data_IF_265986741033
#
_entry.id   IF_265986741033
#
_cell.length_a   1.000
_cell.length_b   1.000
_cell.length_c   1.000
_cell.angle_alpha   90.00
_cell.angle_beta   90.00
_cell.angle_gamma   90.00
#
_symmetry.space_group_name_H-M   'P 1'
#
loop_
_entity.id
_entity.type
_entity.pdbx_description
1 polymer ?
#
# COMPACT_ATOMS: atom_id res chain seq x y z
N UNK A 1 3.57 -27.27 64.99
CA UNK A 1 4.32 -26.76 63.69
C UNK A 1 3.62 -26.50 62.83
N UNK A 2 3.58 -25.09 62.07
CA UNK A 2 2.64 -24.81 61.09
C UNK A 2 4.16 -24.56 60.16
N UNK A 3 4.13 -25.23 59.04
CA UNK A 3 5.44 -24.96 58.04
C UNK A 3 4.60 -24.28 57.17
N UNK A 4 5.35 -22.62 57.15
CA UNK A 4 5.21 -21.72 56.21
C UNK A 4 5.74 -22.35 55.02
N UNK A 5 4.85 -22.70 53.66
CA UNK A 5 4.77 -22.74 52.35
C UNK A 5 5.37 -21.76 51.73
N UNK A 6 7.14 -21.10 51.89
CA UNK A 6 7.35 -20.52 51.00
C UNK A 6 6.67 -20.56 48.99
N UNK A 7 6.23 -19.77 48.95
CA UNK A 7 5.61 -19.46 47.63
C UNK A 7 7.18 -18.79 46.42
N UNK A 8 7.79 -19.41 46.32
CA UNK A 8 8.93 -18.89 45.74
C UNK A 8 8.19 -18.51 44.17
N UNK A 9 7.62 -17.00 44.15
CA UNK A 9 7.42 -16.99 42.88
C UNK A 9 8.05 -16.74 41.73
N UNK A 10 8.35 -17.94 40.52
CA UNK A 10 8.84 -17.53 39.81
C UNK A 10 8.98 -16.36 39.19
N UNK A 11 9.81 -15.52 39.25
CA UNK A 11 9.41 -13.99 38.35
C UNK A 11 10.74 -14.29 37.07
N UNK A 12 9.53 -15.06 36.14
CA UNK A 12 10.37 -14.87 34.75
C UNK A 12 10.88 -13.57 34.65
N UNK A 13 11.76 -13.62 34.18
CA UNK A 13 12.46 -12.04 33.60
C UNK A 13 11.89 -12.35 32.19
N UNK A 14 11.34 -10.82 32.06
CA UNK A 14 10.70 -11.15 30.67
C UNK A 14 11.68 -10.47 30.02
N UNK A 15 11.90 -11.11 28.55
CA UNK A 15 12.88 -11.33 27.38
C UNK A 15 12.31 -10.32 26.40
N UNK A 16 13.30 -8.91 26.05
CA UNK A 16 12.77 -8.01 25.08
C UNK A 16 13.72 -7.79 24.10
N UNK A 17 13.46 -8.24 22.59
CA UNK A 17 14.05 -8.41 21.61
C UNK A 17 13.82 -7.11 20.71
N UNK A 18 14.57 -6.94 19.81
CA UNK A 18 14.53 -5.53 18.82
C UNK A 18 15.18 -5.81 17.75
N UNK A 19 14.49 -5.53 16.60
CA UNK A 19 14.99 -5.63 15.13
C UNK A 19 14.66 -4.02 14.55
N UNK A 20 15.52 -4.10 13.64
CA UNK A 20 15.95 -2.34 12.82
C UNK A 20 15.57 -2.81 11.54
N UNK A 21 14.82 -1.79 10.48
CA UNK A 21 14.92 -1.96 9.20
C UNK A 21 13.83 -1.18 8.51
N UNK A 22 14.33 -0.60 7.79
CA UNK A 22 13.25 0.37 6.47
C UNK A 22 12.30 -0.03 5.93
N UNK A 23 12.25 -1.70 6.26
CA UNK A 23 10.76 -1.83 5.56
C UNK A 23 9.89 -1.26 4.20
N UNK A 24 11.37 -0.95 2.90
CA UNK A 24 10.83 -0.12 2.07
C UNK A 24 10.95 -1.01 1.08
N UNK A 25 10.22 -1.29 0.46
CA UNK A 25 8.67 -1.90 0.99
C UNK A 25 8.84 -3.41 2.20
N UNK A 26 7.96 -3.58 2.81
CA UNK A 26 7.55 -4.22 3.45
C UNK A 26 7.70 -6.05 2.52
N UNK A 27 8.30 -6.63 2.90
CA UNK A 27 8.15 -7.81 1.94
C UNK A 27 8.08 -9.52 2.87
N UNK A 28 7.49 -10.70 2.62
CA UNK A 28 7.27 -11.90 2.79
C UNK A 28 9.10 -11.93 4.05
N UNK A 29 9.79 -12.28 3.06
CA UNK A 29 11.22 -12.40 4.07
C UNK A 29 11.26 -11.47 5.18
N UNK A 30 10.94 -9.88 5.15
CA UNK A 30 10.62 -9.45 6.48
C UNK A 30 9.67 -9.56 7.66
N UNK A 31 8.26 -10.34 7.04
CA UNK A 31 7.27 -11.14 8.09
C UNK A 31 7.86 -12.19 9.00
N UNK A 32 8.65 -13.56 7.65
CA UNK A 32 9.28 -14.50 8.33
C UNK A 32 10.33 -14.10 9.43
N UNK A 33 11.01 -13.62 9.04
CA UNK A 33 12.18 -12.83 10.04
C UNK A 33 11.12 -12.30 12.02
N UNK A 34 10.47 -11.44 11.02
CA UNK A 34 9.99 -10.97 12.41
C UNK A 34 8.94 -11.78 13.41
N UNK A 35 8.36 -12.86 12.49
CA UNK A 35 7.86 -13.91 13.29
C UNK A 35 8.89 -14.78 14.17
N UNK A 36 9.87 -15.36 13.23
CA UNK A 36 10.86 -16.27 14.41
C UNK A 36 11.16 -15.66 15.02
N UNK A 37 12.04 -14.24 15.15
CA UNK A 37 12.37 -13.05 16.46
C UNK A 37 11.55 -13.26 17.61
N UNK A 38 10.02 -12.80 16.78
CA UNK A 38 8.89 -12.65 17.68
C UNK A 38 8.48 -13.91 18.76
N UNK A 39 8.97 -15.18 17.88
CA UNK A 39 8.64 -16.31 18.50
C UNK A 39 9.77 -17.03 20.10
N UNK A 40 10.90 -16.00 20.01
CA UNK A 40 12.01 -16.71 21.04
C UNK A 40 11.81 -15.64 22.35
N UNK A 41 11.27 -14.19 22.07
CA UNK A 41 10.82 -13.16 22.90
C UNK A 41 9.67 -13.08 23.70
N UNK A 42 9.71 -12.50 24.79
CA UNK A 42 8.47 -12.11 25.37
C UNK A 42 7.67 -10.94 24.75
N UNK A 43 8.38 -9.53 23.81
CA UNK A 43 8.15 -8.86 23.67
C UNK A 43 9.48 -8.58 22.31
N UNK A 44 9.01 -8.24 21.20
CA UNK A 44 9.74 -7.86 20.39
C UNK A 44 9.36 -6.32 19.45
N UNK A 45 10.11 -5.12 19.78
CA UNK A 45 10.34 -4.73 19.25
C UNK A 45 10.59 -4.18 17.88
N UNK A 46 9.75 -4.05 16.61
CA UNK A 46 9.97 -3.75 15.22
C UNK A 46 10.34 -2.02 14.93
N UNK A 47 11.37 -1.83 14.96
CA UNK A 47 11.42 -0.23 14.74
C UNK A 47 11.85 -0.22 13.25
N UNK A 48 10.93 1.11 13.01
CA UNK A 48 10.98 1.47 11.03
C UNK A 48 11.78 2.69 11.47
N UNK A 49 12.95 2.51 10.56
CA UNK A 49 13.75 3.12 10.95
C UNK A 49 13.57 4.49 9.37
N UNK A 50 13.38 5.86 9.12
CA UNK A 50 13.03 6.25 7.86
C UNK A 50 14.12 7.19 7.89
N UNK A 51 14.59 8.33 6.93
CA UNK A 51 15.21 9.31 6.39
C UNK A 51 14.53 9.36 5.12
N UNK A 52 14.14 10.73 4.94
CA UNK A 52 13.07 11.77 3.79
C UNK A 52 14.02 11.85 2.81
N UNK A 53 14.68 12.18 3.06
CA UNK A 53 15.97 12.57 1.59
C UNK A 53 16.51 11.01 1.00
N UNK A 54 16.62 10.28 2.06
CA UNK A 54 17.34 8.42 1.22
C UNK A 54 16.23 7.96 0.83
N UNK A 55 14.75 8.07 1.68
CA UNK A 55 14.04 7.35 1.00
C UNK A 55 13.34 8.15 -0.30
N UNK A 56 13.26 9.37 -0.64
CA UNK A 56 13.35 9.91 -2.11
C UNK A 56 14.29 9.32 -3.10
N UNK A 57 15.28 8.93 -2.42
CA UNK A 57 16.33 8.72 -3.34
C UNK A 57 16.24 7.38 -3.59
N UNK A 58 16.41 6.14 -2.79
CA UNK A 58 15.45 5.09 -3.04
C UNK A 58 14.28 4.85 -4.35
N UNK A 59 13.31 5.64 -3.66
CA UNK A 59 11.91 5.97 -4.81
C UNK A 59 12.71 6.44 -6.33
N UNK A 60 13.62 7.27 -6.50
CA UNK A 60 13.89 7.53 -7.57
C UNK A 60 14.47 7.01 -8.73
N UNK A 61 15.37 5.56 -7.84
CA UNK A 61 16.11 4.53 -8.50
C UNK A 61 15.33 3.64 -8.63
N UNK A 62 13.73 3.36 -8.11
CA UNK A 62 13.23 2.46 -8.21
C UNK A 62 12.12 2.45 -9.75
N UNK A 63 11.36 1.38 -9.64
CA UNK A 63 10.30 1.04 -10.53
C UNK A 63 8.64 0.73 -9.90
N UNK A 64 9.17 1.74 -8.39
CA UNK A 64 7.50 1.68 -7.94
C UNK A 64 6.94 2.87 -8.16
N UNK A 65 5.40 2.23 -8.49
CA UNK A 65 4.83 3.80 -8.67
C UNK A 65 4.40 4.33 -7.85
N UNK A 66 4.41 4.10 -6.57
CA UNK A 66 3.85 4.58 -5.47
C UNK A 66 4.83 4.91 -4.29
N UNK A 67 5.40 6.10 -3.46
CA UNK A 67 6.02 6.35 -2.68
C UNK A 67 5.21 5.79 -1.46
N UNK A 68 5.96 4.95 -0.59
CA UNK A 68 5.21 4.92 0.78
C UNK A 68 5.78 5.79 1.60
N UNK A 69 5.30 6.70 2.47
CA UNK A 69 5.49 7.62 3.12
C UNK A 69 5.81 6.89 4.73
N UNK A 70 6.54 7.29 5.86
CA UNK A 70 6.93 6.72 6.82
C UNK A 70 5.64 6.20 7.40
N UNK A 71 4.42 7.10 7.65
CA UNK A 71 3.33 6.68 8.33
C UNK A 71 2.40 5.08 7.28
N UNK A 72 2.95 5.44 6.09
CA UNK A 72 2.00 3.99 5.57
C UNK A 72 3.12 2.44 6.07
N UNK A 73 4.76 3.11 5.86
CA UNK A 73 5.00 1.66 6.07
C UNK A 73 5.20 1.24 7.79
N UNK A 74 4.93 1.55 8.77
CA UNK A 74 4.14 1.79 9.38
C UNK A 74 2.86 0.74 9.94
N UNK A 75 2.06 1.55 9.37
CA UNK A 75 0.90 0.78 9.09
C UNK A 75 0.84 -0.43 8.54
N UNK A 76 1.94 -0.89 7.59
CA UNK A 76 1.83 -2.23 7.39
C UNK A 76 2.67 -2.96 7.87
N UNK A 77 3.18 -2.85 8.81
CA UNK A 77 3.52 -3.66 9.60
C UNK A 77 2.40 -3.74 10.97
N UNK A 78 1.98 -2.72 11.55
CA UNK A 78 0.57 -2.89 12.27
C UNK A 78 -0.55 -3.30 11.53
N UNK A 79 -0.81 -3.77 10.82
CA UNK A 79 -2.10 -4.23 9.93
C UNK A 79 -1.70 -5.64 9.74
N UNK A 80 -0.44 -5.85 9.66
CA UNK A 80 0.60 -7.34 9.12
C UNK A 80 0.88 -8.36 10.42
N UNK A 81 0.98 -7.23 11.54
CA UNK A 81 1.26 -8.43 12.82
C UNK A 81 -0.02 -7.62 13.90
N UNK A 82 -0.67 -7.08 13.23
CA UNK A 82 -2.21 -6.85 14.44
C UNK A 82 -2.78 -7.43 15.14
N UNK A 83 -2.44 -9.32 15.08
CA UNK A 83 -3.07 -9.97 15.77
C UNK A 83 -2.03 -10.94 16.74
N UNK A 84 -0.37 -10.31 16.84
CA UNK A 84 0.53 -10.71 17.56
C UNK A 84 0.89 -10.03 18.70
N UNK A 85 0.14 -10.05 20.02
CA UNK A 85 0.43 -9.10 20.83
C UNK A 85 1.80 -8.55 21.56
N UNK A 86 3.21 -9.46 21.58
CA UNK A 86 3.92 -9.45 21.57
C UNK A 86 5.11 -8.43 20.39
N UNK A 87 4.74 -8.50 19.49
CA UNK A 87 4.98 -7.19 18.26
C UNK A 87 4.38 -6.26 18.75
N UNK A 88 5.51 -4.95 18.94
CA UNK A 88 5.46 -3.61 18.90
C UNK A 88 5.97 -2.91 17.85
N UNK A 89 5.21 -2.00 17.01
CA UNK A 89 6.06 -1.37 16.37
C UNK A 89 6.28 0.14 16.78
N UNK A 90 7.80 0.38 16.29
CA UNK A 90 8.26 1.94 16.81
C UNK A 90 8.85 2.76 16.00
N UNK A 91 9.27 3.70 16.04
CA UNK A 91 9.68 4.86 14.56
C UNK A 91 10.99 4.91 15.36
N UNK A 92 12.17 5.22 14.24
CA UNK A 92 12.90 5.75 14.29
C UNK A 92 13.70 6.45 13.05
N UNK A 93 13.20 8.43 13.26
CA UNK A 93 13.45 8.89 12.55
C UNK A 93 14.91 9.30 12.29
N UNK A 94 15.67 9.00 11.31
CA UNK A 94 17.25 9.28 10.96
C UNK A 94 17.94 10.30 10.31
N UNK A 95 16.30 11.39 10.17
CA UNK A 95 17.31 12.48 9.43
C UNK A 95 18.42 13.03 10.20
N UNK A 96 19.40 13.52 9.62
CA UNK A 96 20.43 14.23 9.93
C UNK A 96 22.13 13.16 10.52
N UNK A 97 21.29 11.94 9.80
CA UNK A 97 22.73 10.87 10.54
C UNK A 97 23.59 11.03 9.36
N UNK A 98 24.81 10.47 9.41
CA UNK A 98 25.33 10.48 7.98
C UNK A 98 25.23 8.99 7.82
N UNK A 99 25.23 8.88 6.16
CA UNK A 99 25.10 7.24 5.89
C UNK A 99 26.12 6.41 6.32
N UNK A 100 25.58 5.25 6.20
CA UNK A 100 26.92 3.94 6.32
C UNK A 100 27.90 4.25 5.57
N UNK A 101 29.12 3.96 6.23
CA UNK A 101 29.23 3.56 7.68
C UNK A 101 29.47 4.34 8.56
N UNK A 102 29.74 5.60 8.35
CA UNK A 102 30.01 6.89 9.20
C UNK A 102 28.71 7.00 10.26
N UNK A 103 27.63 6.55 10.13
CA UNK A 103 26.66 6.96 10.90
C UNK A 103 26.23 6.15 12.17
N UNK A 104 27.31 5.35 12.62
CA UNK A 104 26.76 4.15 13.74
C UNK A 104 26.63 5.23 15.13
N UNK A 105 27.82 5.75 15.44
CA UNK A 105 27.59 6.71 16.51
C UNK A 105 26.56 7.51 16.78
N UNK A 106 25.91 8.10 15.84
CA UNK A 106 24.73 9.32 15.70
C UNK A 106 23.61 8.69 16.43
N UNK A 107 23.17 7.55 15.40
CA UNK A 107 22.80 6.27 15.15
C UNK A 107 21.80 5.54 16.53
N UNK A 108 23.33 4.99 16.96
CA UNK A 108 23.10 4.33 18.03
C UNK A 108 22.62 6.00 19.20
N UNK A 109 23.54 6.60 19.13
CA UNK A 109 23.10 7.73 20.31
C UNK A 109 21.11 7.86 20.01
N UNK A 110 20.92 7.80 19.09
CA UNK A 110 19.77 7.82 18.91
C UNK A 110 18.50 7.19 19.22
N UNK A 111 19.02 5.47 18.91
CA UNK A 111 18.23 4.30 19.33
C UNK A 111 18.19 4.28 20.68
N UNK A 112 19.03 4.72 21.51
CA UNK A 112 18.95 4.81 23.14
C UNK A 112 18.41 6.05 23.58
N UNK A 113 18.06 6.95 23.04
CA UNK A 113 17.51 8.13 23.33
C UNK A 113 15.98 7.81 23.05
N UNK A 114 15.52 7.18 22.01
CA UNK A 114 14.04 6.42 21.85
C UNK A 114 13.60 5.14 22.46
N UNK A 115 15.02 4.56 22.80
CA UNK A 115 14.43 3.24 24.06
C UNK A 115 14.45 3.62 25.65
N UNK A 116 15.08 4.85 26.20
CA UNK A 116 15.11 5.55 27.15
C UNK A 116 13.68 6.20 27.40
N UNK A 117 13.38 6.96 26.30
CA UNK A 117 11.79 8.04 26.49
C UNK A 117 10.86 6.98 26.27
N UNK A 118 11.10 5.57 25.69
CA UNK A 118 9.78 4.94 25.76
C UNK A 118 9.78 3.87 26.89
N UNK A 119 11.13 3.98 27.55
CA UNK A 119 10.85 3.02 29.21
C UNK A 119 10.92 1.43 28.26
N UNK A 120 11.90 1.15 27.79
CA UNK A 120 12.07 -0.18 26.93
C UNK A 120 13.58 -0.65 27.51
N UNK A 121 13.88 -1.62 27.72
CA UNK A 121 14.97 -2.23 27.83
C UNK A 121 15.12 -3.54 27.02
N UNK A 122 16.42 -3.78 26.47
CA UNK A 122 16.86 -4.59 25.34
C UNK A 122 17.63 -5.50 25.88
N UNK A 123 17.28 -7.29 25.75
CA UNK A 123 17.80 -8.20 25.72
C UNK A 123 18.58 -8.88 24.95
N UNK A 124 18.07 -8.73 23.63
CA UNK A 124 18.55 -9.38 21.80
C UNK A 124 18.56 -8.19 20.97
N UNK A 125 19.35 -8.55 19.68
CA UNK A 125 19.22 -7.66 19.01
C UNK A 125 19.11 -8.61 17.82
N UNK A 126 18.04 -8.70 17.06
CA UNK A 126 18.17 -9.40 15.63
C UNK A 126 18.58 -8.83 14.11
N UNK A 127 18.87 -9.66 13.65
CA UNK A 127 19.55 -8.86 12.21
C UNK A 127 19.60 -9.90 11.58
N UNK A 128 19.52 -9.90 9.77
CA UNK A 128 20.18 -10.86 8.82
C UNK A 128 21.16 -10.54 8.49
N UNK A 129 21.77 -9.30 8.82
CA UNK A 129 23.36 -8.62 8.53
C UNK A 129 24.44 -9.24 8.78
N UNK A 130 24.96 -9.67 8.50
CA UNK A 130 26.46 -9.83 9.29
C UNK A 130 27.44 -8.87 9.72
N UNK A 131 27.53 -7.85 8.66
CA UNK A 131 28.18 -7.19 8.67
C UNK A 131 28.00 -6.13 9.54
N UNK A 132 26.69 -5.92 10.00
CA UNK A 132 26.06 -5.04 11.54
C UNK A 132 26.71 -5.68 12.70
N UNK A 133 26.69 -7.40 12.95
CA UNK A 133 26.86 -7.32 13.94
C UNK A 133 27.98 -6.95 14.97
N UNK A 134 29.56 -6.30 14.19
CA UNK A 134 29.93 -6.05 15.40
C UNK A 134 30.03 -4.28 15.56
N UNK A 135 29.42 -3.88 14.16
CA UNK A 135 28.52 -2.51 14.97
C UNK A 135 27.90 -2.26 15.82
N UNK A 136 26.96 -3.20 16.03
CA UNK A 136 25.93 -3.73 17.68
C UNK A 136 27.08 -3.75 18.56
N UNK A 137 27.58 -4.41 18.42
CA UNK A 137 28.36 -5.06 19.84
C UNK A 137 29.57 -3.76 20.24
N UNK A 138 29.97 -2.73 19.31
CA UNK A 138 30.68 -1.79 19.82
C UNK A 138 30.03 -0.75 20.53
N UNK A 139 28.77 -0.68 19.91
CA UNK A 139 27.97 0.39 19.82
C UNK A 139 26.86 0.05 20.76
N UNK A 140 26.43 -0.60 21.42
CA UNK A 140 25.35 -1.28 22.52
C UNK A 140 25.94 -2.08 23.74
N UNK A 141 27.00 -2.95 23.00
CA UNK A 141 27.78 -3.61 24.72
C UNK A 141 28.80 -2.60 25.32
N UNK A 142 29.58 -2.44 24.32
CA UNK A 142 30.87 -2.11 24.76
C UNK A 142 31.07 -0.46 25.50
N UNK A 143 29.85 0.19 25.43
CA UNK A 143 29.78 1.29 26.17
C UNK A 143 29.40 1.42 27.88
N UNK A 144 30.14 1.93 28.70
CA UNK A 144 29.68 1.66 30.18
C UNK A 144 28.78 2.23 30.44
N UNK A 145 27.86 3.13 30.02
CA UNK A 145 26.81 3.86 30.13
C UNK A 145 25.31 3.32 30.39
N UNK A 146 25.75 1.92 29.14
CA UNK A 146 23.98 1.16 28.57
C UNK A 146 23.22 0.67 29.47
N UNK A 147 23.66 0.44 31.09
CA UNK A 147 23.35 -0.49 31.69
C UNK A 147 21.74 -0.43 32.50
N UNK A 148 21.12 0.75 31.77
CA UNK A 148 19.61 0.87 32.02
C UNK A 148 18.86 0.52 30.40
N UNK A 149 19.25 0.41 29.59
CA UNK A 149 18.86 0.69 28.79
C UNK A 149 19.21 -1.04 27.62
N UNK A 150 20.42 -1.53 27.46
CA UNK A 150 20.87 -2.35 27.19
C UNK A 150 21.29 -3.41 28.51
N UNK A 151 20.83 -4.82 28.39
CA UNK A 151 21.16 -5.76 29.17
C UNK A 151 22.59 -6.34 29.20
N UNK A 152 23.45 -6.29 30.35
CA UNK A 152 25.21 -6.40 30.07
C UNK A 152 25.53 -7.67 29.52
N UNK A 153 24.08 -8.47 29.18
CA UNK A 153 24.36 -9.94 28.38
C UNK A 153 23.73 -9.76 26.89
N UNK A 154 23.50 -8.23 26.48
CA UNK A 154 22.52 -8.18 25.33
C UNK A 154 23.47 -9.37 24.07
N UNK A 155 23.01 -9.86 23.66
CA UNK A 155 22.43 -11.13 22.83
C UNK A 155 22.08 -10.53 21.27
N UNK A 156 22.90 -9.91 20.34
CA UNK A 156 23.31 -10.39 18.86
C UNK A 156 23.13 -11.38 18.08
N UNK A 157 21.60 -11.91 17.75
CA UNK A 157 21.09 -12.96 16.82
C UNK A 157 21.21 -12.78 15.28
N UNK A 158 21.61 -13.31 14.67
CA UNK A 158 21.49 -14.09 13.28
C UNK A 158 20.39 -14.98 13.16
N UNK A 159 19.75 -14.55 12.14
CA UNK A 159 18.93 -15.54 11.67
C UNK A 159 18.93 -15.58 10.54
N UNK A 160 18.35 -16.65 9.39
CA UNK A 160 18.66 -16.84 8.32
C UNK A 160 19.36 -15.96 7.44
N UNK A 161 20.66 -16.00 7.70
CA UNK A 161 21.85 -15.09 7.40
C UNK A 161 21.93 -15.72 5.63
N UNK A 162 21.47 -16.76 5.01
CA UNK A 162 21.64 -16.94 3.67
C UNK A 162 20.08 -17.06 2.93
N UNK A 163 19.06 -16.27 3.48
CA UNK A 163 17.58 -15.79 3.28
C UNK A 163 17.25 -17.37 2.65
N UNK A 164 17.32 -17.93 3.08
CA UNK A 164 17.32 -20.15 2.76
C UNK A 164 15.11 -19.67 2.38
N UNK A 165 14.82 -19.42 3.64
CA UNK A 165 13.24 -19.53 3.41
C UNK A 165 12.32 -18.69 1.95
N UNK A 166 13.11 -17.37 2.05
CA UNK A 166 12.60 -16.67 1.10
C UNK A 166 13.65 -15.75 -0.07
N UNK A 167 14.24 -16.18 -1.07
CA UNK A 167 15.41 -15.76 -1.16
C UNK A 167 14.57 -14.30 -2.49
N UNK A 168 14.58 -13.13 -1.42
CA UNK A 168 13.96 -11.76 -1.77
C UNK A 168 14.16 -10.68 -1.32
N UNK A 169 14.72 -9.76 -1.10
CA UNK A 169 14.98 -8.61 -0.95
C UNK A 169 14.64 -7.28 -1.86
N UNK A 170 14.56 -6.19 -0.14
CA UNK A 170 13.49 -4.82 -0.70
C UNK A 170 14.26 -4.38 -1.86
N UNK A 171 15.33 -4.61 -2.12
CA UNK A 171 16.17 -3.96 -3.28
C UNK A 171 15.92 -4.18 -4.62
N UNK A 172 15.68 -5.75 -5.07
CA UNK A 172 14.61 -6.57 -5.92
C UNK A 172 13.08 -6.53 -6.35
N UNK A 173 12.84 -6.15 -5.13
CA UNK A 173 11.43 -5.56 -5.50
C UNK A 173 11.10 -4.69 -5.55
N UNK A 174 11.57 -3.23 -5.16
CA UNK A 174 12.14 -2.13 -5.59
C UNK A 174 12.25 -1.84 -7.18
N UNK A 175 13.14 -2.91 -8.37
CA UNK A 175 13.74 -2.87 -9.29
C UNK A 175 12.38 -3.21 -10.20
N UNK A 176 11.66 -4.43 -9.31
CA UNK A 176 10.31 -4.62 -10.25
C UNK A 176 9.36 -5.30 -9.07
N UNK A 177 8.43 -4.55 -8.70
CA UNK A 177 7.33 -4.87 -7.48
C UNK A 177 6.25 -5.70 -8.02
N UNK A 178 5.65 -5.06 -9.37
CA UNK A 178 4.92 -6.46 -10.01
C UNK A 178 5.18 -7.15 -10.94
N UNK A 179 6.56 -7.46 -10.61
CA UNK A 179 6.50 -8.86 -11.21
C UNK A 179 7.08 -9.80 -9.29
N UNK A 180 7.35 -9.23 -8.58
CA UNK A 180 7.78 -9.54 -7.03
C UNK A 180 6.37 -9.60 -6.35
N UNK A 181 5.41 -9.73 -7.51
CA UNK A 181 4.14 -9.77 -6.31
C UNK A 181 3.66 -10.53 -5.65
N UNK A 182 3.89 -11.73 -5.59
CA UNK A 182 3.93 -12.82 -4.60
C UNK A 182 4.59 -12.61 -3.09
N UNK A 183 5.48 -11.81 -3.26
CA UNK A 183 6.27 -11.72 -2.14
C UNK A 183 6.03 -10.04 -0.92
N UNK A 184 4.58 -9.68 -1.90
CA UNK A 184 4.54 -8.25 -1.28
C UNK A 184 3.18 -9.24 -0.24
N UNK A 185 2.99 -8.79 1.20
CA UNK A 185 2.05 -9.02 1.81
C UNK A 185 0.55 -8.20 1.85
N UNK A 186 -0.40 -8.84 1.81
CA UNK A 186 -1.89 -8.78 1.94
C UNK A 186 -1.90 -7.10 1.66
N UNK A 187 -2.09 -6.34 3.32
CA UNK A 187 -1.99 -5.08 3.61
C UNK A 187 -0.74 -4.08 2.54
N UNK A 188 0.11 -4.77 2.23
CA UNK A 188 1.04 -3.54 1.84
C UNK A 188 0.39 -3.78 -0.10
N UNK A 189 0.08 -5.05 -0.44
CA UNK A 189 -0.42 -4.70 -1.89
C UNK A 189 -1.68 -3.71 -2.38
N UNK A 190 -2.37 -3.70 -0.88
CA UNK A 190 -3.60 -2.57 -1.08
C UNK A 190 -2.67 -0.99 -1.82
N UNK A 191 -1.79 -1.13 -1.26
CA UNK A 191 -1.07 0.60 -1.01
C UNK A 191 -0.53 0.12 -3.11
N UNK A 192 -0.13 -0.60 -3.20
CA UNK A 192 0.35 -0.53 -4.26
C UNK A 192 -0.27 -0.62 -5.67
N UNK A 193 -1.61 -1.67 -5.65
CA UNK A 193 -2.60 -1.65 -6.00
C UNK A 193 -2.58 -0.39 -7.22
N UNK A 194 -2.80 -0.81 -8.76
CA UNK A 194 -3.18 0.17 -9.34
C UNK A 194 -4.48 -0.31 -9.86
N UNK A 195 -5.25 1.33 -10.39
CA UNK A 195 -6.51 1.37 -10.36
C UNK A 195 -6.88 2.18 -11.76
N UNK A 196 -7.31 0.81 -12.74
CA UNK A 196 -7.33 1.40 -14.11
C UNK A 196 -9.40 1.63 -13.62
N UNK A 197 -9.24 2.91 -14.68
CA UNK A 197 -10.57 3.19 -15.02
C UNK A 197 -10.57 3.08 -16.46
N UNK A 198 -12.09 2.74 -16.78
CA UNK A 198 -12.61 2.74 -18.04
C UNK A 198 -14.05 3.48 -18.51
N UNK A 199 -13.64 4.41 -19.19
CA UNK A 199 -14.88 5.97 -19.19
C UNK A 199 -15.37 5.84 -20.80
N UNK A 200 -16.38 7.01 -20.75
CA UNK A 200 -16.93 6.49 -22.32
C UNK A 200 -18.27 6.79 -21.87
N UNK A 201 -19.15 7.26 -23.19
CA UNK A 201 -20.66 6.94 -23.33
C UNK A 201 -20.78 5.84 -23.23
N UNK A 202 -22.22 6.15 -23.14
CA UNK A 202 -23.29 4.75 -23.11
C UNK A 202 -22.80 4.20 -24.57
N UNK A 203 -23.36 2.42 -24.28
CA UNK A 203 -23.19 1.60 -25.01
C UNK A 203 -22.06 1.82 -26.04
N UNK A 204 -20.80 2.05 -25.40
CA UNK A 204 -19.21 2.28 -26.22
C UNK A 204 -18.24 0.87 -25.56
N UNK A 205 -19.28 -0.08 -24.87
CA UNK A 205 -18.41 -1.36 -25.06
C UNK A 205 -17.67 -1.45 -23.55
N UNK A 206 -17.88 -0.54 -22.76
CA UNK A 206 -16.95 -0.21 -21.12
C UNK A 206 -17.03 -1.85 -20.50
N UNK A 207 -18.43 -2.00 -20.32
CA UNK A 207 -18.73 -2.93 -19.46
C UNK A 207 -18.00 -4.49 -19.64
N UNK A 208 -18.25 -4.52 -20.85
CA UNK A 208 -17.61 -5.51 -21.33
C UNK A 208 -15.86 -6.24 -21.77
N UNK A 209 -15.53 -4.07 -22.24
CA UNK A 209 -14.43 -4.44 -21.60
C UNK A 209 -13.85 -4.55 -20.70
N UNK A 210 -13.95 -3.98 -19.79
CA UNK A 210 -13.71 -4.36 -17.81
C UNK A 210 -13.74 -5.40 -17.65
N UNK A 211 -14.80 -6.10 -17.69
CA UNK A 211 -14.84 -7.45 -17.49
C UNK A 211 -13.88 -8.89 -18.18
N UNK A 212 -13.62 -8.32 -19.43
CA UNK A 212 -12.94 -9.17 -20.25
C UNK A 212 -10.89 -9.16 -19.72
N UNK A 213 -10.84 -7.36 -19.26
CA UNK A 213 -9.55 -7.02 -19.23
C UNK A 213 -9.13 -7.90 -17.29
N UNK A 214 -10.80 -8.01 -16.83
CA UNK A 214 -10.32 -8.45 -15.44
C UNK A 214 -10.28 -9.87 -15.42
N UNK A 215 -10.45 -10.53 -16.13
CA UNK A 215 -10.52 -12.07 -16.67
C UNK A 215 -8.99 -11.80 -17.10
N UNK A 216 -8.64 -11.41 -18.36
CA UNK A 216 -6.79 -11.43 -18.85
C UNK A 216 -5.92 -11.59 -17.22
N UNK A 217 -6.38 -10.37 -16.56
CA UNK A 217 -5.34 -9.90 -15.45
C UNK A 217 -5.62 -10.66 -14.26
N UNK A 218 -6.52 -12.17 -14.06
CA UNK A 218 -7.06 -12.60 -13.33
C UNK A 218 -6.97 -11.79 -11.94
N UNK A 219 -7.79 -10.37 -11.90
CA UNK A 219 -8.19 -9.63 -10.96
C UNK A 219 -9.59 -9.00 -10.55
N UNK A 220 -9.23 -7.98 -9.79
CA UNK A 220 -10.79 -7.86 -9.64
C UNK A 220 -11.49 -6.96 -10.49
N UNK A 221 -13.33 -6.75 -10.16
CA UNK A 221 -13.28 -5.15 -10.62
C UNK A 221 -14.42 -4.75 -10.45
N UNK A 222 -14.98 -3.52 -10.96
CA UNK A 222 -15.99 -2.67 -9.92
C UNK A 222 -16.81 -2.54 -11.36
N UNK A 223 -18.07 -2.58 -10.88
CA UNK A 223 -19.37 -2.11 -12.21
C UNK A 223 -19.45 -1.17 -11.79
N UNK A 224 -20.45 -0.07 -12.71
CA UNK A 224 -20.92 1.10 -12.80
C UNK A 224 -22.25 0.99 -11.42
N UNK A 225 -21.88 1.50 -10.25
CA UNK A 225 -22.83 1.61 -9.12
C UNK A 225 -24.38 2.58 -9.19
N UNK A 226 -24.50 3.75 -10.59
CA UNK A 226 -24.88 4.26 -10.85
C UNK A 226 -26.17 3.49 -11.51
N UNK A 227 -25.88 2.69 -12.59
CA UNK A 227 -27.13 1.83 -13.23
C UNK A 227 -27.91 1.08 -11.68
N UNK A 228 -26.81 0.32 -11.41
CA UNK A 228 -27.62 -0.55 -9.93
C UNK A 228 -28.50 0.52 -9.53
N UNK A 229 -28.47 1.11 -8.77
CA UNK A 229 -28.79 2.46 -7.94
C UNK A 229 -30.38 2.67 -8.85
N UNK A 230 -30.51 2.93 -9.94
CA UNK A 230 -31.07 3.56 -11.01
C UNK A 230 -32.44 2.29 -10.79
N UNK A 231 -31.99 1.27 -11.13
CA UNK A 231 -32.54 -0.19 -11.21
C UNK A 231 -33.28 -0.36 -9.95
N UNK A 232 -32.36 -0.44 -8.95
CA UNK A 232 -33.00 -1.09 -7.38
C UNK A 232 -33.38 0.16 -6.67
N UNK A 233 -33.32 1.30 -7.03
CA UNK A 233 -34.12 1.83 -6.04
C UNK A 233 -35.15 3.52 -6.66
N UNK A 234 -34.69 3.63 -7.58
CA UNK A 234 -35.63 4.40 -9.08
C UNK A 234 -36.31 4.04 -9.84
N UNK A 235 -36.35 2.08 -9.33
CA UNK A 235 -37.28 1.00 -10.61
C UNK A 235 -37.25 1.71 -11.97
N UNK A 236 -36.41 1.69 -12.57
CA UNK A 236 -35.74 2.30 -14.02
C UNK A 236 -36.09 3.83 -14.12
N UNK A 237 -37.05 4.50 -13.47
CA UNK A 237 -36.60 6.15 -13.71
C UNK A 237 -35.46 6.82 -13.34
N UNK A 238 -35.32 7.61 -14.57
CA UNK A 238 -34.28 7.81 -14.48
C UNK A 238 -34.59 9.46 -14.59
N UNK A 239 -35.34 9.96 -14.62
CA UNK A 239 -36.50 11.21 -14.29
C UNK A 239 -36.39 11.45 -12.79
N UNK A 240 -36.10 10.44 -12.27
CA UNK A 240 -36.76 10.92 -10.29
C UNK A 240 -35.31 11.13 -10.09
N UNK A 241 -33.77 10.49 -10.70
CA UNK A 241 -32.32 10.87 -10.05
C UNK A 241 -31.92 12.55 -9.90
N UNK A 242 -32.38 12.58 -8.46
CA UNK A 242 -31.69 14.19 -7.63
C UNK A 242 -30.11 14.47 -7.92
N UNK A 243 -30.30 15.45 -7.28
CA UNK A 243 -28.52 15.81 -6.69
C UNK A 243 -28.38 14.99 -5.41
N UNK A 244 -29.09 14.86 -4.50
CA UNK A 244 -28.18 14.05 -3.33
C UNK A 244 -28.23 12.33 -3.74
N UNK A 245 -28.84 11.87 -4.68
CA UNK A 245 -28.83 10.75 -5.15
C UNK A 245 -27.19 10.21 -5.64
N UNK A 246 -26.80 11.05 -6.34
CA UNK A 246 -25.23 11.37 -6.60
C UNK A 246 -24.00 11.00 -5.61
N UNK A 247 -24.79 11.86 -4.44
CA UNK A 247 -23.65 11.82 -3.46
C UNK A 247 -23.88 10.09 -2.58
N UNK A 248 -25.03 9.39 -2.89
CA UNK A 248 -25.32 8.05 -2.31
C UNK A 248 -24.19 7.36 -3.56
N UNK A 249 -24.20 7.53 -4.41
CA UNK A 249 -24.13 6.77 -5.77
C UNK A 249 -22.84 6.77 -5.29
N UNK A 250 -22.07 8.05 -5.27
CA UNK A 250 -20.33 8.12 -5.02
C UNK A 250 -20.12 7.60 -4.19
N UNK A 251 -20.75 7.77 -2.47
CA UNK A 251 -20.05 6.86 -1.60
C UNK A 251 -20.15 5.02 -1.77
N UNK A 252 -20.82 4.45 -2.27
CA UNK A 252 -21.01 3.12 -2.48
C UNK A 252 -20.22 2.92 -3.52
N UNK A 253 -19.83 3.69 -4.73
CA UNK A 253 -19.19 3.41 -5.88
C UNK A 253 -17.43 3.04 -5.23
N UNK A 254 -17.00 4.22 -4.55
CA UNK A 254 -15.96 4.30 -3.41
C UNK A 254 -16.11 3.22 -2.91
N UNK A 255 -16.95 2.71 -1.71
CA UNK A 255 -17.00 1.48 -1.29
C UNK A 255 -16.62 0.63 -1.75
N UNK A 256 -17.41 0.20 -2.69
CA UNK A 256 -17.03 -0.93 -3.71
C UNK A 256 -15.53 -0.76 -4.55
N UNK A 257 -15.18 0.05 -5.16
CA UNK A 257 -13.19 0.35 -5.70
C UNK A 257 -12.61 0.10 -4.01
N UNK A 258 -12.53 0.55 -2.95
CA UNK A 258 -12.46 -0.11 -1.83
C UNK A 258 -11.66 -1.32 -1.37
N UNK A 259 -12.57 -1.93 -1.60
CA UNK A 259 -12.89 -3.41 -1.03
C UNK A 259 -12.80 -4.22 -2.57
N UNK A 260 -12.57 -3.52 -3.82
CA UNK A 260 -12.14 -3.96 -5.25
C UNK A 260 -10.13 -4.13 -5.23
N UNK A 261 -9.67 -3.14 -4.69
CA UNK A 261 -8.47 -2.79 -4.40
C UNK A 261 -7.82 -4.00 -3.36
N UNK A 262 -8.08 -4.46 -2.27
CA UNK A 262 -8.29 -5.31 -1.13
C UNK A 262 -8.24 -6.50 -1.86
N UNK A 263 -8.76 -7.18 -2.86
CA UNK A 263 -8.81 -8.55 -3.50
C UNK A 263 -8.19 -8.86 -4.79
N UNK A 264 -7.58 -7.38 -5.36
CA UNK A 264 -7.08 -6.77 -6.85
C UNK A 264 -5.44 -7.98 -6.53
N UNK A 265 -4.89 -8.84 -7.88
CA UNK A 265 -3.81 -8.99 -8.15
C UNK A 265 -3.36 -7.94 -8.84
N UNK A 266 -2.43 -6.77 -8.62
CA UNK A 266 -1.60 -5.56 -9.33
C UNK A 266 -2.42 -4.78 -9.28
N UNK A 267 -3.94 -5.22 -10.25
CA UNK A 267 -4.40 -4.38 -10.81
C UNK A 267 -5.47 -4.27 -9.78
N UNK A 268 -6.79 -3.55 -10.41
CA UNK A 268 -8.24 -3.50 -10.28
C UNK A 268 -8.95 -2.71 -11.82
N UNK A 269 -9.78 -3.20 -12.18
CA UNK A 269 -10.52 -2.67 -13.24
C UNK A 269 -11.40 -1.78 -12.81
N UNK A 270 -12.22 -0.68 -13.11
CA UNK A 270 -13.40 0.15 -12.68
C UNK A 270 -13.90 0.48 -14.11
N UNK A 271 -15.36 0.25 -14.35
CA UNK A 271 -16.34 0.43 -15.24
C UNK A 271 -16.68 1.60 -14.66
N UNK A 272 -16.63 3.03 -15.32
CA UNK A 272 -16.80 4.39 -14.26
C UNK A 272 -16.52 4.59 -14.04
N UNK A 273 -15.81 5.49 -13.57
CA UNK A 273 -15.05 6.55 -12.18
C UNK A 273 -15.66 7.83 -12.12
N UNK A 274 -15.18 8.81 -10.86
CA UNK A 274 -16.39 9.76 -10.28
C UNK A 274 -15.92 10.79 -11.45
N UNK A 275 -15.44 10.81 -12.53
CA UNK A 275 -15.17 12.32 -13.66
C UNK A 275 -16.49 11.69 -14.63
N UNK A 276 -16.81 10.62 -14.65
CA UNK A 276 -18.20 10.16 -15.56
C UNK A 276 -19.17 10.44 -14.90
N UNK A 277 -19.21 9.86 -13.18
CA UNK A 277 -20.14 10.34 -12.50
C UNK A 277 -20.54 11.88 -12.38
N UNK A 278 -19.42 12.43 -12.70
CA UNK A 278 -19.55 14.06 -12.27
C UNK A 278 -20.03 14.72 -13.37
N UNK A 279 -19.64 13.89 -14.38
CA UNK A 279 -20.63 14.67 -15.72
C UNK A 279 -22.05 14.40 -15.88
N UNK A 280 -22.54 13.39 -15.41
CA UNK A 280 -23.96 12.53 -15.40
C UNK A 280 -24.59 13.72 -14.24
N UNK A 281 -24.00 13.54 -13.22
CA UNK A 281 -24.64 15.11 -12.23
C UNK A 281 -24.89 16.59 -12.74
N UNK A 282 -23.76 17.04 -13.66
CA UNK A 282 -23.65 18.14 -14.44
C UNK A 282 -25.08 17.93 -15.33
N UNK A 283 -25.63 16.87 -16.30
CA UNK A 283 -26.36 17.15 -17.05
C UNK A 283 -27.38 16.76 -16.95
N UNK A 284 -28.08 16.18 -15.73
CA UNK A 284 -29.02 15.95 -15.30
C UNK A 284 -29.76 17.03 -14.38
N UNK A 285 -28.59 17.59 -13.40
CA UNK A 285 -29.02 18.29 -12.58
C UNK A 285 -28.48 19.66 -12.76
N UNK A 286 -27.68 20.28 -13.54
CA UNK A 286 -27.34 21.71 -13.31
C UNK A 286 -26.03 22.15 -12.99
N UNK A 287 -25.59 20.97 -12.03
CA UNK A 287 -24.75 21.29 -11.05
C UNK A 287 -23.54 20.08 -10.65
N UNK A 288 -22.37 20.26 -10.56
CA UNK A 288 -21.31 19.79 -9.94
C UNK A 288 -21.55 18.97 -8.76
N UNK A 289 -21.68 17.76 -7.95
CA UNK A 289 -21.70 17.49 -6.85
C UNK A 289 -20.26 17.58 -5.70
N UNK A 290 -20.42 17.90 -4.79
CA UNK A 290 -19.51 18.21 -3.92
C UNK A 290 -18.46 16.93 -3.74
N UNK A 291 -19.69 16.00 -3.10
CA UNK A 291 -18.81 14.47 -2.93
C UNK A 291 -18.26 13.86 -3.94
N UNK A 292 -19.02 14.25 -5.20
CA UNK A 292 -17.93 13.61 -5.78
C UNK A 292 -16.61 14.58 -6.10
N UNK A 293 -16.53 15.65 -6.36
CA UNK A 293 -15.51 16.49 -6.23
C UNK A 293 -14.39 16.37 -5.50
N UNK A 294 -14.71 15.60 -4.13
CA UNK A 294 -14.33 15.29 -3.08
C UNK A 294 -13.08 14.45 -3.66
N UNK A 295 -13.42 12.90 -4.27
CA UNK A 295 -13.48 11.63 -4.80
C UNK A 295 -12.42 11.73 -5.45
N UNK A 296 -12.95 13.12 -6.72
CA UNK A 296 -11.93 13.03 -7.58
C UNK A 296 -10.57 13.69 -6.74
N UNK A 297 -10.29 14.59 -6.63
CA UNK A 297 -9.06 15.42 -5.73
C UNK A 297 -8.99 14.45 -4.76
N UNK A 298 -9.25 13.20 -4.41
CA UNK A 298 -8.93 12.62 -2.94
C UNK A 298 -7.76 10.95 -4.05
N UNK A 299 -9.22 10.26 -4.79
CA UNK A 299 -9.07 9.12 -5.16
C UNK A 299 -8.22 9.04 -6.83
N UNK A 300 -6.92 9.34 -6.80
CA UNK A 300 -6.74 9.50 -8.07
C UNK A 300 -6.32 7.67 -8.86
N UNK A 301 -6.82 7.61 -10.17
CA UNK A 301 -6.43 6.69 -11.08
C UNK A 301 -5.67 6.82 -11.92
N UNK A 302 -4.89 5.43 -11.81
CA UNK A 302 -3.47 5.06 -12.26
C UNK A 302 -3.45 5.19 -14.19
N UNK A 303 -4.40 4.81 -14.36
CA UNK A 303 -4.15 4.40 -15.80
C UNK A 303 -5.72 5.09 -15.93
N UNK A 304 -6.48 5.68 -16.78
CA UNK A 304 -7.58 6.27 -17.72
C UNK A 304 -7.83 5.85 -19.04
N UNK A 305 -8.96 4.58 -19.63
CA UNK A 305 -8.95 4.38 -20.67
C UNK A 305 -10.42 5.10 -21.06
N UNK A 306 -10.61 5.79 -22.29
CA UNK A 306 -11.51 6.60 -22.33
C UNK A 306 -11.99 5.65 -24.00
N UNK A 307 -12.96 5.23 -24.15
CA UNK A 307 -13.43 4.36 -24.97
C UNK A 307 -14.33 5.22 -25.71
N UNK A 308 -13.75 6.19 -26.81
CA UNK A 308 -14.43 7.00 -27.74
C UNK A 308 -15.45 6.37 -28.79
N UNK A 309 -16.58 6.75 -28.92
CA UNK A 309 -17.55 6.70 -29.85
C UNK A 309 -17.51 7.42 -30.96
N UNK A 310 -17.05 8.59 -30.93
CA UNK A 310 -16.68 9.21 -32.07
C UNK A 310 -18.06 10.43 -32.19
N UNK A 311 -18.83 10.10 -31.19
CA UNK A 311 -20.24 10.55 -31.60
C UNK A 311 -20.42 11.95 -30.69
N UNK A 312 -20.34 12.93 -30.79
CA UNK A 312 -20.75 14.43 -30.38
C UNK A 312 -21.66 14.64 -30.04
N UNK A 313 -22.34 13.66 -28.40
CA UNK A 313 -22.58 13.41 -27.14
C UNK A 313 -22.53 14.66 -26.61
N UNK A 314 -23.68 15.05 -25.87
CA UNK A 314 -23.53 16.37 -24.52
C UNK A 314 -22.77 15.02 -23.64
N UNK A 315 -22.77 13.90 -23.25
CA UNK A 315 -22.36 13.81 -22.29
C UNK A 315 -20.41 13.00 -22.42
N UNK A 316 -20.13 12.83 -23.81
CA UNK A 316 -18.29 13.02 -24.00
C UNK A 316 -17.87 14.63 -24.11
N UNK A 317 -18.79 15.50 -24.57
CA UNK A 317 -18.68 16.66 -24.41
C UNK A 317 -18.18 17.11 -22.58
N UNK A 318 -18.62 16.93 -22.17
CA UNK A 318 -19.36 17.00 -20.65
C UNK A 318 -17.86 16.43 -20.15
N UNK A 319 -17.66 15.52 -20.29
CA UNK A 319 -16.77 14.60 -20.19
C UNK A 319 -15.45 14.90 -20.20
N UNK A 320 -14.84 15.27 -21.44
CA UNK A 320 -14.00 15.56 -21.74
C UNK A 320 -13.50 17.34 -20.88
N UNK A 321 -14.25 18.06 -20.96
CA UNK A 321 -14.54 19.40 -20.03
C UNK A 321 -13.96 19.31 -18.49
N UNK A 322 -14.42 18.45 -18.33
CA UNK A 322 -14.00 17.48 -16.76
C UNK A 322 -12.94 17.11 -16.54
N UNK A 323 -12.50 15.97 -17.65
CA UNK A 323 -10.42 15.29 -17.50
C UNK A 323 -10.03 16.58 -17.90
N UNK A 324 -10.28 17.52 -18.49
CA UNK A 324 -9.37 18.80 -18.80
C UNK A 324 -9.40 19.82 -17.46
N UNK A 325 -10.57 20.10 -16.95
CA UNK A 325 -10.90 20.52 -15.57
C UNK A 325 -9.60 20.22 -14.59
N UNK A 326 -9.88 18.85 -14.36
CA UNK A 326 -9.11 18.62 -13.56
C UNK A 326 -7.22 17.83 -13.71
N UNK A 327 -7.12 18.13 -14.73
CA UNK A 327 -6.18 17.58 -15.20
C UNK A 327 -5.65 16.19 -15.61
N UNK A 328 -6.77 15.28 -16.03
CA UNK A 328 -6.52 13.83 -15.88
C UNK A 328 -6.08 13.32 -16.85
N UNK A 329 -5.12 12.88 -17.36
CA UNK A 329 -4.31 12.29 -18.14
C UNK A 329 -5.07 11.11 -18.65
N UNK A 330 -5.77 10.91 -19.82
CA UNK A 330 -6.11 9.47 -19.77
C UNK A 330 -5.61 8.80 -21.42
N UNK A 331 -5.94 7.69 -22.21
CA UNK A 331 -5.63 7.01 -23.79
C UNK A 331 -6.74 6.91 -24.01
N UNK A 332 -7.05 7.89 -25.10
CA UNK A 332 -8.25 6.78 -25.69
C UNK A 332 -8.22 6.28 -26.65
N UNK A 333 -8.95 5.18 -26.80
CA UNK A 333 -9.25 4.50 -27.94
C UNK A 333 -10.88 4.60 -28.60
N UNK A 334 -10.57 4.42 -29.98
CA UNK A 334 -11.74 5.06 -30.77
C UNK A 334 -12.63 3.56 -30.97
N UNK A 335 -13.87 3.76 -30.53
CA UNK A 335 -14.45 2.61 -30.79
C UNK A 335 -15.64 3.00 -32.04
N UNK A 336 -15.82 1.96 -32.88
CA UNK A 336 -16.29 1.89 -34.24
C UNK A 336 -17.28 0.68 -34.35
N UNK A 337 -18.92 0.68 -34.58
CA UNK A 337 -19.56 -0.27 -34.70
C UNK A 337 -19.10 -1.24 -35.91
N UNK A 338 -17.51 -1.68 -35.75
CA UNK A 338 -17.68 -2.15 -37.01
C UNK A 338 -16.86 -3.58 -36.55
N UNK A 339 -17.07 -5.05 -36.86
CA UNK A 339 -16.96 -6.17 -36.57
C UNK A 339 -15.40 -6.05 -36.44
N UNK A 340 -14.56 -6.31 -35.46
CA UNK A 340 -13.16 -6.84 -35.29
C UNK A 340 -12.56 -5.49 -33.74
N UNK A 341 -12.92 -4.30 -34.37
CA UNK A 341 -12.82 -3.36 -33.31
C UNK A 341 -12.51 -2.79 -31.65
N UNK A 342 -13.74 -3.91 -31.57
CA UNK A 342 -13.87 -4.52 -30.28
C UNK A 342 -12.35 -5.02 -29.71
N UNK A 343 -11.94 -5.88 -30.35
CA UNK A 343 -10.34 -7.07 -29.96
C UNK A 343 -9.22 -6.11 -29.74
N UNK A 344 -9.39 -4.55 -30.92
CA UNK A 344 -8.31 -3.72 -31.36
C UNK A 344 -8.53 -2.54 -29.83
N UNK A 345 -9.76 -2.69 -29.43
CA UNK A 345 -9.72 -1.45 -28.11
C UNK A 345 -9.25 -2.64 -26.80
N UNK A 346 -9.47 -3.80 -27.00
CA UNK A 346 -9.25 -5.07 -25.77
C UNK A 346 -7.69 -4.84 -25.82
N UNK A 347 -6.74 -5.69 -26.83
CA UNK A 347 -5.83 -5.76 -26.90
C UNK A 347 -4.78 -4.47 -26.95
N UNK A 348 -5.12 -3.21 -27.44
CA UNK A 348 -4.30 -1.86 -26.95
C UNK A 348 -4.35 -1.64 -25.42
N UNK A 349 -5.44 -1.77 -24.78
CA UNK A 349 -5.85 -1.93 -22.99
C UNK A 349 -5.08 -2.88 -22.75
N UNK A 350 -4.64 -3.98 -22.95
CA UNK A 350 -4.16 -4.94 -22.77
C UNK A 350 -2.49 -3.91 -22.63
N UNK A 351 -1.99 -3.71 -23.58
CA UNK A 351 -0.74 -3.27 -23.83
C UNK A 351 -0.30 -2.04 -23.08
N UNK A 352 -1.35 -1.17 -22.77
CA UNK A 352 -1.13 0.44 -22.20
C UNK A 352 -1.08 -0.59 -20.64
N UNK A 353 -1.64 -1.19 -20.42
CA UNK A 353 -1.73 -1.86 -18.90
C UNK A 353 -0.26 -2.31 -18.36
N UNK A 354 0.24 -3.35 -19.77
CA UNK A 354 1.80 -4.13 -19.43
C UNK A 354 2.10 -3.17 -19.41
N UNK A 355 2.96 -1.98 -20.00
CA UNK A 355 3.16 -0.96 -20.40
C UNK A 355 3.92 0.09 -19.19
N UNK A 356 2.47 -0.14 -18.61
CA UNK A 356 2.61 0.99 -17.20
C UNK A 356 2.75 0.31 -16.12
N UNK A 357 2.99 -1.30 -16.42
CA UNK A 357 3.31 -2.00 -15.60
C UNK A 357 4.76 -2.13 -15.37
N UNK A 358 5.34 -2.08 -16.41
CA UNK A 358 7.08 -2.51 -16.31
C UNK A 358 7.63 -1.53 -16.89
N UNK A 359 7.57 -0.43 -17.00
CA UNK A 359 8.28 1.15 -16.78
C UNK A 359 8.57 1.48 -15.18
#
# INVERSE_FOLDING_TARGET
MKKKSENQGNNKKIKNGIIFGKFYPLHIGHVDFIQRAGSTVDNLYVTVCTDEERDVKLFKESKMKKMPTPEDRIKFLEQTFKYQNNIKIIHLDEKGIPSYPNGWKGWSDRVRELLSKNNIRVDTVFTNETQDVENYRENFVNLNDTEEIFNRELKIVTTDIMRANFRISATEIRKNLYNNWIFIPRYVREFFTLKVAVIGSENSGKTNLTHKLANYFNTSFVQEYRKKYIKDVLKNNFANLKYEDYSQIAREQNRKITNSVKNANKITIIDTEYISLQAYSLINTGKENEIIKDFIKKSGFDIVIYVDKNNSSRFDSELKKLLEKYNIKYFILPFYEKKGNFMEIYNKSIEIINDFIEK
#
